data_IF_439566896328
#
_entry.id   IF_439566896328
#
_cell.length_a   1.000
_cell.length_b   1.000
_cell.length_c   1.000
_cell.angle_alpha   90.00
_cell.angle_beta   90.00
_cell.angle_gamma   90.00
#
_symmetry.space_group_name_H-M   'P 1'
#
loop_
_entity.id
_entity.type
_entity.pdbx_description
1 polymer ?
#
# COMPACT_ATOMS: atom_id res chain seq x y z
N UNK A 1 15.11 19.24 -20.13
CA UNK A 1 13.57 18.59 -20.39
C UNK A 1 13.53 17.89 -19.92
N UNK A 2 12.44 18.18 -18.89
CA UNK A 2 11.55 17.44 -17.88
C UNK A 2 10.49 17.02 -18.13
N UNK A 3 9.36 17.41 -19.18
CA UNK A 3 8.33 17.51 -19.18
C UNK A 3 7.61 15.88 -18.69
N UNK A 4 8.15 15.22 -18.94
CA UNK A 4 7.58 13.43 -18.11
C UNK A 4 7.52 13.86 -17.15
N UNK A 5 8.56 14.00 -16.04
CA UNK A 5 8.84 13.97 -14.73
C UNK A 5 7.14 15.17 -14.23
N UNK A 6 6.96 16.22 -14.75
CA UNK A 6 6.07 17.13 -14.34
C UNK A 6 4.60 16.82 -14.88
N UNK A 7 4.38 15.71 -16.36
CA UNK A 7 2.90 15.39 -16.82
C UNK A 7 2.76 14.30 -15.48
N UNK A 8 3.92 13.24 -15.17
CA UNK A 8 3.95 12.29 -14.09
C UNK A 8 3.55 12.44 -13.00
N UNK A 9 4.18 13.43 -12.28
CA UNK A 9 4.01 13.83 -10.92
C UNK A 9 2.51 14.68 -10.87
N UNK A 10 2.49 15.48 -11.80
CA UNK A 10 0.79 15.87 -12.09
C UNK A 10 -0.16 14.84 -11.93
N UNK A 11 -0.26 13.94 -12.57
CA UNK A 11 -1.28 13.09 -12.54
C UNK A 11 -1.40 12.40 -11.28
N UNK A 12 -0.43 12.38 -10.67
CA UNK A 12 -0.28 11.43 -9.39
C UNK A 12 -0.97 12.67 -8.36
N UNK A 13 -0.77 13.93 -8.26
CA UNK A 13 -0.76 14.81 -6.99
C UNK A 13 -2.60 15.37 -8.03
N UNK A 14 -2.80 15.59 -9.25
CA UNK A 14 -4.57 15.56 -9.00
C UNK A 14 -5.49 14.33 -8.90
N UNK A 15 -4.66 13.10 -8.68
CA UNK A 15 -5.60 11.77 -8.29
C UNK A 15 -5.07 11.60 -6.98
N UNK A 16 -4.65 11.69 -6.13
CA UNK A 16 -4.47 11.91 -4.71
C UNK A 16 -5.47 12.90 -4.08
N UNK A 17 -5.34 14.33 -4.79
CA UNK A 17 -6.55 15.37 -3.98
C UNK A 17 -7.95 14.85 -4.62
N UNK A 18 -7.85 13.83 -5.93
CA UNK A 18 -9.34 13.54 -5.88
C UNK A 18 -9.91 12.31 -5.01
N UNK A 19 -8.55 11.81 -4.22
CA UNK A 19 -8.44 10.54 -3.48
C UNK A 19 -8.87 11.22 -1.76
N UNK A 20 -8.49 12.10 -2.04
CA UNK A 20 -8.61 12.96 -0.34
C UNK A 20 -9.68 12.63 0.78
N UNK A 21 -11.06 12.44 0.23
CA UNK A 21 -12.13 11.86 0.81
C UNK A 21 -11.60 10.36 1.40
N UNK A 22 -11.14 9.80 0.83
CA UNK A 22 -11.00 8.55 0.71
C UNK A 22 -9.36 7.62 1.67
N UNK A 23 -8.81 8.80 1.75
CA UNK A 23 -7.77 9.06 2.41
C UNK A 23 -8.36 9.03 3.92
N UNK A 24 -8.62 10.17 4.00
CA UNK A 24 -9.70 10.66 5.13
C UNK A 24 -9.96 9.71 5.83
N UNK A 25 -11.20 8.95 5.23
CA UNK A 25 -11.95 7.92 5.62
C UNK A 25 -10.71 6.62 6.04
N UNK A 26 -9.68 6.79 6.25
CA UNK A 26 -8.79 5.57 6.09
C UNK A 26 -8.35 6.18 7.65
N UNK A 27 -7.28 7.52 7.55
CA UNK A 27 -7.10 7.84 8.68
C UNK A 27 -7.91 7.72 9.69
N UNK A 28 -9.28 8.06 9.63
CA UNK A 28 -10.60 8.06 10.51
C UNK A 28 -10.68 6.74 10.65
N UNK A 29 -9.83 5.61 10.23
CA UNK A 29 -10.44 3.69 10.24
C UNK A 29 -11.77 3.88 10.00
N UNK A 30 -12.71 4.25 9.34
CA UNK A 30 -13.49 4.03 8.99
C UNK A 30 -13.48 3.02 8.04
N UNK A 31 -14.54 1.77 8.34
CA UNK A 31 -15.40 0.78 7.56
C UNK A 31 -16.53 1.20 6.59
N UNK A 32 -16.52 0.82 5.70
CA UNK A 32 -17.77 0.56 4.69
C UNK A 32 -18.46 -0.79 5.01
N UNK A 33 -19.99 -1.40 4.98
CA UNK A 33 -20.66 -2.46 5.20
C UNK A 33 -20.48 -2.58 3.92
N UNK A 34 -20.03 -4.00 3.99
CA UNK A 34 -20.13 -5.28 3.15
C UNK A 34 -20.08 -6.26 2.94
N UNK A 35 -21.53 -6.43 3.32
CA UNK A 35 -22.54 -7.19 3.22
C UNK A 35 -21.68 -8.58 3.93
N UNK A 36 -20.50 -8.82 3.76
CA UNK A 36 -19.98 -9.92 4.48
C UNK A 36 -19.73 -10.32 5.83
N UNK A 37 -20.14 -11.25 6.06
CA UNK A 37 -20.01 -11.79 7.55
C UNK A 37 -19.34 -12.76 7.74
N UNK A 38 -18.52 -12.99 9.17
CA UNK A 38 -17.45 -14.31 9.76
C UNK A 38 -18.58 -14.15 10.95
N UNK A 39 -18.56 -15.55 10.77
CA UNK A 39 -19.43 -16.27 11.96
C UNK A 39 -18.46 -17.72 12.83
N UNK A 40 -16.90 -17.55 11.66
CA UNK A 40 -16.22 -18.67 12.65
C UNK A 40 -14.77 -18.47 12.41
N UNK A 41 -13.89 -19.12 13.00
CA UNK A 41 -12.72 -19.09 13.19
C UNK A 41 -11.52 -19.85 11.67
N UNK A 42 -12.69 -20.49 10.85
CA UNK A 42 -12.57 -21.04 9.63
C UNK A 42 -12.38 -19.99 8.54
N UNK A 43 -13.69 -19.35 8.58
CA UNK A 43 -14.35 -18.15 7.68
C UNK A 43 -12.91 -16.57 8.20
N UNK A 44 -12.67 -16.94 9.47
CA UNK A 44 -11.64 -15.94 9.72
C UNK A 44 -10.38 -16.06 8.59
N UNK A 45 -10.06 -17.54 9.22
CA UNK A 45 -8.73 -18.02 8.20
C UNK A 45 -8.60 -17.43 6.80
N UNK A 46 -9.98 -18.42 6.36
CA UNK A 46 -9.95 -18.22 4.95
C UNK A 46 -10.18 -16.23 4.43
N UNK A 47 -10.86 -15.79 4.78
CA UNK A 47 -10.72 -14.17 4.43
C UNK A 47 -9.65 -13.54 5.39
N UNK A 48 -8.40 -13.89 6.19
CA UNK A 48 -7.37 -13.56 5.56
C UNK A 48 -6.53 -14.05 4.95
N UNK A 49 -6.18 -15.39 4.13
CA UNK A 49 -5.84 -16.01 2.95
C UNK A 49 -5.97 -14.96 1.82
N UNK A 50 -7.37 -14.79 2.10
CA UNK A 50 -7.94 -13.85 0.68
C UNK A 50 -7.55 -12.62 0.40
N UNK A 51 -7.30 -11.94 1.74
CA UNK A 51 -6.85 -10.73 1.59
C UNK A 51 -5.30 -10.65 1.45
N UNK A 52 -4.78 -11.21 2.06
CA UNK A 52 -3.19 -12.04 1.59
C UNK A 52 -3.18 -11.54 -0.44
N UNK A 53 -3.77 -12.57 -0.42
CA UNK A 53 -3.83 -12.75 -1.71
C UNK A 53 -4.23 -11.60 -2.65
N UNK A 54 -5.16 -10.88 -2.07
CA UNK A 54 -5.49 -9.64 -3.01
C UNK A 54 -4.71 -8.50 -2.77
N UNK A 55 -3.92 -8.27 -1.68
CA UNK A 55 -2.88 -7.52 -1.02
C UNK A 55 -1.41 -7.89 -2.38
N UNK A 56 -0.97 -9.11 -2.25
CA UNK A 56 -0.20 -10.12 -3.31
C UNK A 56 -0.13 -9.35 -4.51
N UNK A 57 -1.51 -9.63 -5.28
CA UNK A 57 -1.83 -9.14 -6.43
C UNK A 57 -1.76 -7.76 -6.82
N UNK A 58 -1.98 -6.59 -5.86
CA UNK A 58 -1.84 -5.12 -5.53
C UNK A 58 -0.18 -5.06 -6.45
N UNK A 59 0.15 -5.96 -5.10
CA UNK A 59 1.84 -5.59 -4.86
C UNK A 59 2.70 -6.40 -6.58
N UNK A 60 2.33 -7.12 -6.95
CA UNK A 60 2.87 -7.64 -8.10
C UNK A 60 2.66 -6.63 -9.81
N UNK A 61 0.76 -6.60 -9.51
CA UNK A 61 0.81 -5.43 -10.58
C UNK A 61 2.02 -4.13 -10.37
N UNK A 62 2.23 -3.96 -9.24
CA UNK A 62 3.15 -2.76 -9.01
C UNK A 62 4.46 -3.02 -9.38
N UNK A 63 4.97 -4.47 -9.62
CA UNK A 63 6.35 -4.74 -9.73
C UNK A 63 6.99 -4.06 -11.28
N UNK A 64 6.06 -4.15 -12.44
CA UNK A 64 6.47 -3.44 -13.71
C UNK A 64 6.85 -2.72 -13.28
N UNK A 65 6.42 -1.37 -12.36
CA UNK A 65 7.12 -0.11 -11.72
C UNK A 65 8.14 -0.16 -12.03
N UNK A 66 9.70 -0.85 -11.30
CA UNK A 66 10.81 -0.33 -11.40
C UNK A 66 11.60 -0.37 -12.95
N UNK A 67 10.94 -0.93 -13.66
CA UNK A 67 11.75 -0.90 -15.06
C UNK A 67 11.34 0.12 -15.93
N UNK A 68 9.33 0.48 -15.35
CA UNK A 68 9.30 1.82 -16.14
C UNK A 68 9.53 3.38 -15.64
N UNK A 69 9.85 3.00 -14.50
CA UNK A 69 10.86 3.85 -13.21
C UNK A 69 12.01 4.50 -13.68
N UNK A 70 12.75 2.95 -14.14
CA UNK A 70 13.99 3.14 -13.92
C UNK A 70 14.27 3.73 -15.84
N UNK A 71 13.70 3.33 -16.69
CA UNK A 71 13.48 3.95 -18.38
C UNK A 71 13.10 5.72 -17.86
N UNK A 72 12.00 6.08 -17.15
CA UNK A 72 11.48 7.33 -17.54
C UNK A 72 12.71 8.41 -16.31
N UNK A 73 13.20 7.69 -16.10
CA UNK A 73 13.94 8.55 -14.19
C UNK A 73 15.43 8.36 -14.18
N UNK A 74 15.88 7.24 -14.33
CA UNK A 74 17.47 6.46 -14.27
C UNK A 74 18.17 6.07 -15.28
N UNK A 75 17.21 5.71 -16.52
CA UNK A 75 18.20 5.11 -17.23
C UNK A 75 18.00 5.59 -18.66
N UNK A 76 17.76 7.14 -18.54
CA UNK A 76 17.86 7.64 -19.91
C UNK A 76 19.04 7.57 -20.88
N UNK A 77 20.02 7.60 -20.80
CA UNK A 77 21.34 7.13 -21.31
C UNK A 77 21.41 5.85 -22.00
N UNK A 78 20.68 4.77 -21.83
CA UNK A 78 20.95 3.70 -22.01
C UNK A 78 19.36 3.08 -23.00
N UNK A 79 18.87 4.41 -23.42
CA UNK A 79 17.44 4.21 -24.02
C UNK A 79 17.65 5.24 -25.25
N UNK A 80 17.53 4.99 -26.56
CA UNK A 80 17.66 5.49 -27.89
C UNK A 80 16.41 6.44 -27.92
N UNK A 81 15.20 6.31 -27.51
CA UNK A 81 13.71 7.02 -27.56
C UNK A 81 13.16 7.04 -26.34
N UNK A 82 13.04 9.02 -26.70
CA UNK A 82 12.27 9.76 -25.68
C UNK A 82 10.91 8.84 -25.00
N UNK A 83 10.38 8.96 -23.66
CA UNK A 83 9.49 8.36 -23.26
C UNK A 83 8.33 9.16 -23.60
N UNK A 84 7.43 7.95 -24.25
CA UNK A 84 5.92 8.21 -24.91
C UNK A 84 5.21 8.90 -23.60
N UNK A 85 3.69 9.70 -24.12
CA UNK A 85 3.06 10.28 -23.15
C UNK A 85 1.71 8.98 -22.91
N UNK A 86 2.05 7.83 -23.59
CA UNK A 86 1.49 6.90 -22.87
C UNK A 86 2.44 5.98 -22.01
N UNK A 87 3.00 5.63 -22.22
CA UNK A 87 4.45 5.51 -21.06
C UNK A 87 4.04 5.80 -20.00
N UNK A 88 3.85 7.79 -19.79
CA UNK A 88 3.91 8.57 -18.85
C UNK A 88 2.53 8.19 -18.21
N UNK A 89 1.43 8.23 -19.15
CA UNK A 89 0.37 7.77 -18.32
C UNK A 89 0.42 5.85 -17.85
N UNK A 90 0.86 5.42 -18.17
CA UNK A 90 0.25 3.81 -17.71
C UNK A 90 1.31 3.45 -16.43
N UNK A 91 2.09 4.41 -16.33
CA UNK A 91 3.70 4.39 -15.07
C UNK A 91 2.46 4.95 -13.80
N UNK A 92 2.11 5.89 -13.94
CA UNK A 92 0.99 6.74 -13.50
C UNK A 92 -0.05 6.07 -12.96
N UNK A 93 -0.99 5.56 -13.83
CA UNK A 93 -2.16 4.66 -13.58
C UNK A 93 -2.05 3.74 -12.59
N UNK A 94 -0.69 3.03 -12.86
CA UNK A 94 -0.19 1.95 -12.02
C UNK A 94 0.09 2.16 -10.51
N UNK A 95 1.04 3.12 -10.31
CA UNK A 95 0.74 3.58 -8.74
C UNK A 95 -0.39 4.01 -8.49
N UNK A 96 -1.12 4.44 -8.72
CA UNK A 96 -2.25 5.24 -8.69
C UNK A 96 -3.64 4.42 -8.50
N UNK A 97 -3.59 3.08 -8.91
CA UNK A 97 -4.00 1.64 -8.98
C UNK A 97 -3.39 0.64 -7.54
N UNK A 98 -2.49 0.94 -7.78
CA UNK A 98 -2.06 0.51 -6.38
C UNK A 98 -2.35 1.23 -5.33
N UNK A 99 -2.30 2.63 -4.92
CA UNK A 99 -2.80 3.20 -3.87
C UNK A 99 -3.68 3.15 -3.70
N UNK A 100 -5.26 3.47 -5.14
CA UNK A 100 -6.68 3.22 -4.69
C UNK A 100 -6.84 1.55 -4.27
N UNK A 101 -6.34 0.90 -4.70
CA UNK A 101 -5.96 -0.87 -4.30
C UNK A 101 -6.16 -0.66 -2.63
N UNK A 102 -5.30 -0.26 -2.53
CA UNK A 102 -4.66 -0.15 -0.79
C UNK A 102 -5.89 -0.04 0.09
N UNK A 103 -6.08 1.34 -0.29
CA UNK A 103 -7.03 2.20 0.18
C UNK A 103 -8.68 1.32 0.46
N UNK A 104 -9.11 0.89 -0.63
CA UNK A 104 -10.46 -0.08 -0.71
C UNK A 104 -10.17 -1.06 0.34
N UNK A 105 -9.43 -1.63 -0.24
CA UNK A 105 -8.93 -2.93 0.56
C UNK A 105 -8.81 -2.73 2.08
N UNK A 106 -8.47 -1.55 3.19
CA UNK A 106 -8.02 -1.74 3.86
C UNK A 106 -9.58 -1.03 4.30
N UNK A 107 -10.54 -0.38 3.70
CA UNK A 107 -11.81 -0.18 3.70
C UNK A 107 -13.10 -1.51 3.81
N UNK A 108 -12.54 -1.94 3.11
CA UNK A 108 -13.20 -3.37 3.19
C UNK A 108 -13.63 -3.91 4.16
N UNK A 109 -12.09 -4.39 5.14
CA UNK A 109 -11.62 -5.14 6.00
C UNK A 109 -12.25 -5.03 7.47
N UNK A 110 -11.95 -3.46 7.25
CA UNK A 110 -13.29 -3.01 7.97
C UNK A 110 -14.50 -2.75 8.39
N UNK A 111 -14.76 -3.04 6.81
CA UNK A 111 -16.27 -3.26 7.12
C UNK A 111 -16.96 -4.75 7.27
N UNK A 112 -15.96 -5.46 7.41
CA UNK A 112 -16.74 -6.94 7.45
C UNK A 112 -16.98 -7.02 9.15
N UNK A 113 -18.51 -7.92 9.19
CA UNK A 113 -19.33 -7.79 10.30
C UNK A 113 -18.60 -9.37 10.54
N UNK A 114 -18.21 -9.06 11.93
CA UNK A 114 -17.58 -10.37 12.83
C UNK A 114 -18.26 -10.53 14.26
N UNK A 115 -18.00 -11.24 15.03
CA UNK A 115 -17.86 -11.30 16.27
C UNK A 115 -16.95 -10.64 17.21
N UNK A 116 -16.96 -9.78 18.60
CA UNK A 116 -15.61 -9.28 18.76
C UNK A 116 -14.35 -9.88 19.21
N UNK A 117 -14.57 -11.23 19.37
CA UNK A 117 -13.18 -11.47 19.05
C UNK A 117 -12.18 -11.83 18.12
N UNK A 118 -13.16 -11.12 16.93
CA UNK A 118 -12.44 -10.94 15.55
C UNK A 118 -12.23 -9.61 15.16
N UNK A 119 -12.38 -8.74 16.26
CA UNK A 119 -11.96 -7.38 15.63
C UNK A 119 -10.89 -6.92 15.69
N UNK A 120 -9.90 -7.30 16.30
CA UNK A 120 -8.54 -6.85 16.62
C UNK A 120 -7.94 -7.59 15.62
N UNK A 121 -8.06 -9.12 15.23
CA UNK A 121 -7.55 -9.21 13.95
C UNK A 121 -7.97 -8.99 12.42
N UNK A 122 -9.02 -8.33 12.77
CA UNK A 122 -9.65 -7.30 10.95
C UNK A 122 -8.50 -5.82 11.18
N UNK A 123 -8.92 -5.42 12.41
CA UNK A 123 -8.43 -4.21 13.05
C UNK A 123 -6.28 -4.26 12.17
N UNK A 124 -5.60 -5.20 12.40
CA UNK A 124 -4.62 -5.65 12.49
C UNK A 124 -4.21 -5.86 10.66
N UNK A 125 -5.26 -6.47 10.25
CA UNK A 125 -5.32 -6.68 8.79
C UNK A 125 -5.08 -6.02 7.87
N UNK A 126 -5.79 -5.04 8.43
CA UNK A 126 -6.41 -3.42 7.50
C UNK A 126 -5.30 -2.67 7.95
N UNK A 127 -4.62 -2.78 8.92
CA UNK A 127 -3.38 -1.92 9.31
C UNK A 127 -2.41 -2.47 8.23
N UNK A 128 -1.67 -3.91 8.33
CA UNK A 128 -1.03 -4.00 7.22
C UNK A 128 -0.81 -3.77 5.96
N UNK A 129 -2.24 -4.00 5.65
CA UNK A 129 -2.44 -3.70 3.74
C UNK A 129 -2.49 -2.04 3.82
N UNK A 130 -2.49 -1.17 5.14
CA UNK A 130 -2.58 -0.11 4.91
C UNK A 130 -1.29 0.77 5.40
N UNK A 131 -0.10 -0.06 5.91
CA UNK A 131 1.06 0.36 5.90
C UNK A 131 2.17 1.08 4.74
N UNK A 132 1.67 0.74 3.73
CA UNK A 132 1.73 1.04 2.41
C UNK A 132 1.52 2.33 2.35
N UNK A 133 0.40 3.20 2.41
CA UNK A 133 -0.62 4.32 2.15
C UNK A 133 0.90 5.35 2.57
N UNK A 134 1.66 5.89 3.81
CA UNK A 134 2.67 6.57 3.98
C UNK A 134 3.67 6.57 3.24
N UNK A 135 4.01 5.25 2.58
CA UNK A 135 5.03 5.15 1.78
C UNK A 135 4.90 6.14 -0.14
N UNK A 136 3.56 5.70 -0.11
CA UNK A 136 2.97 6.19 -1.51
C UNK A 136 2.93 7.77 -1.01
N UNK A 137 2.69 8.33 -0.06
CA UNK A 137 2.85 9.60 -0.21
C UNK A 137 3.75 10.08 0.40
N UNK A 138 4.65 9.66 0.78
CA UNK A 138 6.41 10.23 0.85
C UNK A 138 6.93 10.41 -0.23
N UNK A 139 6.66 9.39 -1.30
CA UNK A 139 7.23 9.26 -2.98
C UNK A 139 6.54 10.53 -3.63
N UNK A 140 5.03 10.60 -3.77
CA UNK A 140 4.54 12.10 -4.73
C UNK A 140 5.00 13.16 -3.76
N UNK A 141 5.36 12.92 -1.81
CA UNK A 141 5.91 14.76 -2.00
C UNK A 141 6.67 14.54 -2.49
N UNK A 142 8.01 13.28 -2.34
CA UNK A 142 9.12 14.01 -3.18
C UNK A 142 9.26 14.03 -4.36
N UNK A 143 8.45 13.64 -4.97
CA UNK A 143 8.68 13.77 -6.68
C UNK A 143 8.17 15.94 -7.04
N UNK A 144 7.15 16.41 -5.90
CA UNK A 144 6.98 17.84 -6.06
C UNK A 144 8.14 18.28 -5.49
N UNK A 145 8.67 18.10 -4.65
CA UNK A 145 9.88 18.43 -3.97
C UNK A 145 10.78 18.49 -5.10
N UNK A 146 11.51 17.57 -5.45
CA UNK A 146 12.01 17.25 -7.07
C UNK A 146 12.39 18.47 -7.67
N UNK A 147 10.64 18.25 -8.43
CA UNK A 147 10.74 19.01 -9.51
C UNK A 147 10.61 21.11 -8.75
N UNK A 148 10.09 21.04 -7.95
CA UNK A 148 10.58 22.55 -7.43
C UNK A 148 12.42 22.86 -7.13
N UNK A 149 12.64 21.53 -6.95
CA UNK A 149 14.28 22.03 -6.82
C UNK A 149 14.79 22.03 -8.44
N UNK A 150 14.72 21.20 -9.45
CA UNK A 150 14.67 21.56 -11.14
C UNK A 150 14.11 22.51 -11.14
N UNK A 151 13.16 23.29 -11.15
CA UNK A 151 12.97 24.74 -11.48
C UNK A 151 13.47 25.47 -11.37
N UNK A 152 14.04 25.57 -9.91
CA UNK A 152 14.97 26.25 -9.37
C UNK A 152 16.94 26.66 -10.02
N UNK A 153 17.02 25.19 -10.50
CA UNK A 153 18.35 25.04 -10.98
C UNK A 153 18.40 24.46 -12.40
N UNK A 154 18.50 26.01 -13.29
CA UNK A 154 18.24 25.47 -14.75
C UNK A 154 19.71 25.33 -14.99
N UNK A 155 20.70 25.44 -14.43
CA UNK A 155 22.00 25.36 -15.06
C UNK A 155 22.84 23.78 -14.12
N UNK A 156 22.15 22.97 -13.44
CA UNK A 156 23.08 21.84 -12.78
C UNK A 156 21.83 20.79 -12.58
N UNK A 157 22.18 19.29 -13.07
CA UNK A 157 21.63 18.57 -12.88
C UNK A 157 21.88 18.16 -11.10
N UNK A 158 20.63 17.84 -10.44
CA UNK A 158 21.03 17.58 -8.90
C UNK A 158 21.59 15.75 -8.99
N UNK A 159 22.99 15.65 -8.25
CA UNK A 159 23.41 14.38 -8.44
C UNK A 159 22.31 13.60 -7.57
N UNK A 160 21.80 12.45 -8.67
CA UNK A 160 20.94 11.50 -7.94
C UNK A 160 20.08 11.27 -6.83
N UNK A 161 18.82 12.07 -6.91
CA UNK A 161 17.76 11.18 -5.51
C UNK A 161 17.18 10.21 -6.19
N UNK A 162 17.64 9.29 -6.01
CA UNK A 162 17.23 7.68 -5.97
C UNK A 162 15.29 7.96 -5.45
N UNK A 163 14.92 8.49 -6.43
CA UNK A 163 13.06 8.62 -6.07
C UNK A 163 12.36 6.90 -6.58
N UNK A 164 12.71 6.13 -5.25
CA UNK A 164 12.39 4.92 -5.23
C UNK A 164 11.01 5.01 -4.27
N UNK A 165 9.51 4.08 -5.02
CA UNK A 165 8.95 3.75 -4.00
C UNK A 165 9.08 2.45 -3.14
N UNK A 166 9.37 2.76 -1.80
CA UNK A 166 10.04 1.65 -1.56
C UNK A 166 8.46 0.67 -0.55
N UNK A 167 8.46 -0.38 -1.02
CA UNK A 167 7.23 -0.99 -0.95
C UNK A 167 7.24 -2.09 0.26
N UNK A 168 7.30 -1.54 1.39
CA UNK A 168 7.95 -2.13 2.92
C UNK A 168 6.55 -3.39 3.03
N UNK A 169 6.89 -4.41 2.86
CA UNK A 169 6.28 -6.03 2.94
C UNK A 169 6.25 -6.59 3.99
N UNK A 170 5.93 -6.43 5.18
CA UNK A 170 6.25 -6.94 6.93
C UNK A 170 5.68 -8.59 6.97
N UNK A 171 6.47 -9.72 6.13
CA UNK A 171 6.26 -10.40 6.81
C UNK A 171 5.36 -11.25 7.82
N UNK A 172 6.36 -10.15 8.57
CA UNK A 172 6.52 -10.64 10.08
C UNK A 172 5.14 -10.07 10.62
N UNK A 173 4.61 -8.68 10.79
CA UNK A 173 3.13 -8.72 10.51
C UNK A 173 2.22 -9.69 10.47
N UNK A 174 1.94 -10.52 9.05
CA UNK A 174 1.29 -10.70 8.40
C UNK A 174 1.42 -12.08 9.12
N UNK A 175 2.82 -12.89 9.83
CA UNK A 175 2.40 -13.86 10.40
C UNK A 175 2.29 -13.79 12.15
N UNK A 176 2.21 -12.64 12.51
CA UNK A 176 2.01 -12.88 13.53
C UNK A 176 0.31 -12.40 14.04
N UNK A 177 -0.52 -11.87 12.59
CA UNK A 177 -2.08 -12.24 12.54
C UNK A 177 -2.26 -13.57 12.14
N UNK A 178 -1.54 -14.22 11.67
CA UNK A 178 -1.99 -15.89 11.58
C UNK A 178 -1.56 -16.30 12.52
N UNK A 179 -0.70 -16.05 13.60
CA UNK A 179 -0.32 -16.66 15.06
C UNK A 179 -1.84 -16.54 15.57
N UNK A 180 -2.17 -15.03 15.99
CA UNK A 180 -3.36 -14.88 16.06
C UNK A 180 -4.75 -15.51 16.40
N UNK A 181 -4.94 -16.05 14.71
CA UNK A 181 -5.96 -16.87 14.36
C UNK A 181 -5.89 -18.42 14.37
N UNK A 182 -4.12 -19.15 14.40
CA UNK A 182 -4.57 -20.08 15.08
C UNK A 182 -4.42 -20.10 16.86
N UNK A 183 -4.46 -19.00 17.87
CA UNK A 183 -4.77 -19.32 18.85
C UNK A 183 -6.28 -19.04 19.50
N UNK A 184 -7.16 -18.44 18.49
CA UNK A 184 -8.43 -18.52 18.39
C UNK A 184 -8.64 -19.72 17.95
N UNK A 185 -8.75 -20.37 17.78
CA UNK A 185 -9.04 -22.09 17.58
C UNK A 185 -8.39 -23.01 18.68
N UNK A 186 -7.83 -22.06 19.25
CA UNK A 186 -7.26 -23.02 20.82
C UNK A 186 -7.88 -22.55 22.27
N UNK A 187 -8.98 -22.83 22.15
CA UNK A 187 -9.60 -21.60 23.22
C UNK A 187 -9.14 -22.16 24.48
N UNK A 188 -9.28 -23.52 24.76
CA UNK A 188 -8.46 -24.25 25.83
C UNK A 188 -6.73 -23.81 26.33
N UNK A 189 -6.36 -23.33 25.58
CA UNK A 189 -4.79 -23.06 25.93
C UNK A 189 -5.07 -21.95 27.25
N UNK A 190 -5.91 -20.66 27.00
CA UNK A 190 -6.39 -19.76 27.66
C UNK A 190 -6.85 -20.45 29.60
N UNK A 191 -7.43 -21.74 29.30
CA UNK A 191 -7.66 -22.45 31.03
C UNK A 191 -6.25 -23.30 30.94
N UNK A 192 -5.98 -23.35 30.37
CA UNK A 192 -4.14 -24.48 30.61
C UNK A 192 -3.18 -23.52 31.20
N UNK A 193 -3.50 -21.89 31.37
CA UNK A 193 -1.88 -21.51 31.59
C UNK A 193 -1.17 -21.13 30.75
N UNK A 194 -1.08 -22.09 29.32
CA UNK A 194 0.17 -21.73 28.77
C UNK A 194 0.47 -20.78 27.90
N UNK A 195 -0.15 -19.93 28.12
CA UNK A 195 -0.53 -18.06 27.74
C UNK A 195 0.44 -17.05 27.79
N UNK A 196 0.89 -17.62 28.90
CA UNK A 196 1.89 -16.14 29.90
C UNK A 196 3.14 -16.60 30.03
N UNK A 197 3.76 -16.55 29.44
CA UNK A 197 5.25 -16.26 29.40
C UNK A 197 5.40 -14.78 30.64
N UNK A 198 5.58 -14.97 31.29
CA UNK A 198 5.73 -13.65 32.24
C UNK A 198 6.93 -13.78 31.95
N UNK A 199 8.03 -12.88 31.39
CA UNK A 199 9.26 -12.04 31.26
C UNK A 199 9.06 -10.73 32.58
N UNK A 200 9.75 -11.42 33.44
CA UNK A 200 10.55 -10.54 34.72
C UNK A 200 11.33 -9.76 33.71
#
# INVERSE_FOLDING_TARGET
MYWELAAFTSLLVQAKEKMQVTIDLHEDCYGSPTGRKIGSVDELELYYSEVGSKFWELVTRLQPWNGQIRRLFGDRDLYEDEPTSREVNTAAATVLDFYRGILILCREIRGVSAPDEYSAVLDDLASWVGMQIPSVDRFITGLVGLLAVLSLNSSGVPNNHELSLDIHVHDKCFEDIGRKIKHLRQPWRRWLGLGQSVKG
#
